data_IF_796909073867
#
_entry.id   IF_796909073867
#
_cell.length_a   1.000
_cell.length_b   1.000
_cell.length_c   1.000
_cell.angle_alpha   90.00
_cell.angle_beta   90.00
_cell.angle_gamma   90.00
#
_symmetry.space_group_name_H-M   'P 1'
#
loop_
_entity.id
_entity.type
_entity.pdbx_description
1 polymer ?
#
# COMPACT_ATOMS: atom_id res chain seq x y z
N UNK A 1 9.44 -3.09 1.75
CA UNK A 1 9.75 -3.30 3.07
C UNK A 1 9.63 -2.02 3.41
N UNK A 2 8.99 -1.82 4.75
CA UNK A 2 9.18 -0.78 6.02
C UNK A 2 9.55 -0.72 7.17
N UNK A 3 10.05 0.50 7.77
CA UNK A 3 10.54 0.17 8.91
C UNK A 3 10.67 1.35 10.01
N UNK A 4 10.59 0.72 11.43
CA UNK A 4 10.15 1.65 12.62
C UNK A 4 11.20 1.98 13.27
N UNK A 5 11.39 2.93 14.29
CA UNK A 5 12.30 3.29 15.23
C UNK A 5 12.10 1.70 16.33
N UNK A 6 10.33 1.88 16.46
CA UNK A 6 9.94 0.94 17.44
C UNK A 6 9.51 -0.70 17.01
N UNK A 7 9.64 -1.63 18.02
CA UNK A 7 8.87 -2.70 17.86
C UNK A 7 7.07 -2.94 17.75
N UNK A 8 6.33 -2.38 16.87
CA UNK A 8 4.93 -2.54 16.86
C UNK A 8 3.91 -3.69 16.03
N UNK A 9 2.94 -4.32 16.68
CA UNK A 9 2.36 -4.77 15.95
C UNK A 9 1.48 -4.55 15.34
N UNK A 10 1.80 -4.12 13.78
CA UNK A 10 0.69 -3.32 12.67
C UNK A 10 0.17 -4.43 11.75
N UNK A 11 -1.03 -3.72 11.71
CA UNK A 11 -2.15 -4.25 10.39
C UNK A 11 -1.67 -3.29 9.59
N UNK A 12 -1.78 -3.85 8.44
CA UNK A 12 -1.95 -3.26 7.10
C UNK A 12 -3.10 -3.75 6.45
N UNK A 13 -4.27 -2.76 6.18
CA UNK A 13 -5.60 -2.84 5.23
C UNK A 13 -5.22 -2.26 4.23
N UNK A 14 -5.45 -3.60 3.07
CA UNK A 14 -4.78 -2.92 1.22
C UNK A 14 -6.35 -2.68 0.86
N UNK A 15 -7.23 -1.59 0.52
CA UNK A 15 -8.26 -1.52 -0.13
C UNK A 15 -7.80 -1.45 -1.39
N UNK A 16 -8.52 -1.88 -2.23
CA UNK A 16 -8.89 -1.93 -4.28
C UNK A 16 -9.89 -1.34 -4.40
N UNK A 17 -9.78 -0.46 -5.39
CA UNK A 17 -11.13 0.14 -6.19
C UNK A 17 -10.93 0.36 -7.52
N UNK A 18 -12.26 0.18 -8.17
CA UNK A 18 -12.61 -0.19 -9.21
C UNK A 18 -13.65 0.99 -10.03
N UNK A 19 -13.31 2.23 -10.73
CA UNK A 19 -14.50 3.39 -11.15
C UNK A 19 -14.85 3.97 -9.53
N UNK A 20 -14.41 4.16 -8.56
CA UNK A 20 -14.07 4.49 -6.99
C UNK A 20 -15.43 3.78 -6.50
N UNK A 21 -15.28 2.40 -6.39
CA UNK A 21 -16.02 1.63 -6.38
C UNK A 21 -14.88 0.39 -5.13
N UNK A 22 -15.06 0.52 -4.23
CA UNK A 22 -14.35 -0.62 -3.30
C UNK A 22 -14.72 -2.40 -3.59
N UNK A 23 -13.65 -2.72 -4.24
CA UNK A 23 -13.59 -4.34 -5.35
C UNK A 23 -13.17 -5.44 -4.50
N UNK A 24 -12.27 -5.05 -3.68
CA UNK A 24 -11.61 -5.63 -2.49
C UNK A 24 -10.58 -5.39 -1.46
N UNK A 25 -10.74 -5.88 -0.33
CA UNK A 25 -9.60 -5.55 1.37
C UNK A 25 -9.69 -6.69 1.67
N UNK A 26 -8.08 -6.43 1.78
CA UNK A 26 -7.10 -7.64 2.60
C UNK A 26 -6.98 -6.90 3.64
N UNK A 27 -6.24 -7.62 4.91
CA UNK A 27 -5.58 -7.16 6.42
C UNK A 27 -4.61 -8.44 6.54
N UNK A 28 -3.39 -7.64 6.87
CA UNK A 28 -2.23 -8.23 6.61
C UNK A 28 -1.55 -8.05 8.15
N UNK A 29 -1.90 -8.87 9.54
CA UNK A 29 -1.20 -8.51 10.58
C UNK A 29 0.15 -9.07 10.68
N UNK A 30 1.21 -7.64 10.97
CA UNK A 30 2.86 -8.32 11.22
C UNK A 30 3.52 -8.22 12.01
N UNK A 31 3.92 -8.39 13.25
CA UNK A 31 4.85 -8.03 14.52
C UNK A 31 6.26 -7.90 13.52
N UNK A 32 6.62 -6.45 14.09
CA UNK A 32 8.50 -6.60 13.41
C UNK A 32 9.26 -7.61 13.76
N UNK A 33 9.52 -7.75 12.53
CA UNK A 33 11.34 -8.62 13.01
C UNK A 33 12.23 -7.64 13.10
N UNK A 34 13.53 -7.89 13.77
CA UNK A 34 14.37 -6.94 14.41
C UNK A 34 15.76 -7.54 13.16
N UNK A 35 16.43 -6.64 12.52
CA UNK A 35 17.31 -6.89 11.76
C UNK A 35 18.24 -5.62 11.63
N UNK A 36 19.44 -6.01 11.89
CA UNK A 36 20.25 -4.63 12.03
C UNK A 36 20.15 -3.72 12.68
N UNK A 37 19.30 -4.03 14.03
CA UNK A 37 18.93 -3.11 15.09
C UNK A 37 18.02 -2.43 14.33
N UNK A 38 16.79 -2.35 13.26
CA UNK A 38 16.22 -2.13 12.55
C UNK A 38 14.68 -2.45 12.68
N UNK A 39 13.83 -2.20 13.38
CA UNK A 39 12.37 -3.03 13.10
C UNK A 39 11.81 -2.80 11.78
N UNK A 40 11.71 -3.80 11.01
CA UNK A 40 11.28 -4.00 9.38
C UNK A 40 10.07 -4.73 9.78
N UNK A 41 9.16 -4.49 8.34
CA UNK A 41 8.08 -5.05 8.27
C UNK A 41 7.98 -5.44 6.67
N UNK A 42 7.29 -5.97 5.87
CA UNK A 42 7.37 -7.12 4.60
C UNK A 42 5.93 -7.44 4.63
N UNK A 43 4.99 -6.28 3.78
CA UNK A 43 3.62 -6.70 3.44
C UNK A 43 3.71 -6.86 2.20
N UNK A 44 3.18 -7.95 1.47
CA UNK A 44 3.15 -8.57 0.61
C UNK A 44 1.79 -8.36 -0.13
N UNK A 45 0.54 -8.25 -0.38
CA UNK A 45 -0.57 -8.45 -0.64
C UNK A 45 -0.92 -7.77 -2.44
N UNK A 46 -0.27 -6.16 -2.02
CA UNK A 46 0.15 -5.33 -2.86
C UNK A 46 0.66 -6.09 -3.74
N UNK A 47 2.08 -6.74 -3.83
CA UNK A 47 2.72 -7.41 -5.09
C UNK A 47 1.53 -8.77 -5.52
N UNK A 48 1.12 -9.28 -4.83
CA UNK A 48 0.82 -9.98 -5.02
C UNK A 48 -1.23 -10.22 -5.80
N UNK A 49 -1.84 -8.86 -5.66
CA UNK A 49 -2.50 -8.50 -6.32
C UNK A 49 -2.15 -7.85 -7.38
N UNK A 50 -0.94 -7.53 -7.99
CA UNK A 50 -0.32 -6.63 -9.01
C UNK A 50 -0.13 -8.13 -10.29
N UNK A 51 0.82 -8.97 -9.25
CA UNK A 51 0.67 -9.81 -10.32
C UNK A 51 -0.62 -10.76 -10.99
N UNK A 52 -2.04 -10.46 -9.94
CA UNK A 52 -2.95 -11.06 -10.05
C UNK A 52 -3.72 -10.18 -11.56
N UNK A 53 -3.75 -8.69 -10.86
CA UNK A 53 -4.05 -7.97 -12.11
C UNK A 53 -3.37 -7.53 -13.29
N UNK A 54 -2.50 -7.38 -13.35
CA UNK A 54 -1.29 -7.80 -14.70
C UNK A 54 -1.56 -8.84 -15.44
N UNK A 55 -1.55 -9.93 -14.64
CA UNK A 55 -2.28 -11.29 -15.45
C UNK A 55 -3.50 -11.44 -16.47
N UNK A 56 -5.06 -9.98 -15.69
CA UNK A 56 -5.75 -10.33 -16.08
C UNK A 56 -6.13 -8.86 -17.23
N UNK A 57 -4.81 -8.17 -16.91
CA UNK A 57 -4.86 -6.83 -17.78
C UNK A 57 -4.42 -7.41 -19.54
N UNK A 58 -3.47 -8.49 -19.30
CA UNK A 58 -2.83 -9.44 -20.83
C UNK A 58 -3.96 -9.90 -21.32
N UNK A 59 -5.47 -10.24 -21.26
CA UNK A 59 -6.38 -10.61 -21.59
C UNK A 59 -7.16 -9.65 -22.59
N UNK A 60 -6.68 -8.25 -21.92
CA UNK A 60 -7.54 -7.15 -22.40
C UNK A 60 -6.78 -7.13 -24.23
N UNK A 61 -7.43 -6.66 -25.04
CA UNK A 61 -7.05 -6.90 -26.67
C UNK A 61 -6.94 -5.56 -27.09
N UNK A 62 -7.25 -4.27 -26.52
CA UNK A 62 -6.78 -2.98 -27.04
C UNK A 62 -6.27 -1.75 -26.19
N UNK A 63 -4.85 -1.46 -26.66
CA UNK A 63 -4.52 -0.06 -25.58
C UNK A 63 -5.49 0.61 -24.99
N UNK A 64 -6.70 1.06 -25.51
CA UNK A 64 -7.67 1.63 -24.79
C UNK A 64 -8.82 0.82 -23.63
N UNK A 65 -8.74 -0.43 -23.70
CA UNK A 65 -9.22 -0.76 -22.39
C UNK A 65 -8.36 -0.65 -21.23
N UNK A 66 -6.64 -1.18 -21.83
CA UNK A 66 -5.94 -0.92 -20.95
C UNK A 66 -5.73 0.08 -19.95
N UNK A 67 -5.53 1.47 -20.90
CA UNK A 67 -5.62 2.56 -19.91
C UNK A 67 -6.88 2.86 -19.35
N UNK A 68 -8.33 2.37 -19.44
CA UNK A 68 -9.03 2.91 -18.99
C UNK A 68 -9.61 1.85 -17.88
N UNK A 69 -8.88 0.74 -17.71
CA UNK A 69 -8.36 -0.30 -16.33
C UNK A 69 -7.75 0.05 -15.45
N UNK A 70 -6.34 0.86 -16.24
CA UNK A 70 -5.29 1.48 -15.00
C UNK A 70 -5.77 2.87 -14.42
N UNK A 71 -6.41 3.79 -15.30
CA UNK A 71 -7.17 4.83 -14.83
C UNK A 71 -7.89 5.11 -13.79
N UNK A 72 -9.05 3.70 -13.90
CA UNK A 72 -9.69 4.22 -13.03
C UNK A 72 -9.72 2.67 -11.49
N UNK A 73 -8.60 2.04 -11.69
CA UNK A 73 -7.42 1.23 -10.75
C UNK A 73 -7.12 2.24 -9.94
N UNK A 74 -7.57 2.15 -8.55
CA UNK A 74 -6.78 2.79 -7.14
C UNK A 74 -6.67 1.98 -5.77
N UNK A 75 -5.61 1.96 -5.22
CA UNK A 75 -4.54 1.14 -4.33
C UNK A 75 -4.90 1.76 -3.16
N UNK A 76 -5.08 1.39 -1.95
CA UNK A 76 -5.19 2.68 -0.53
C UNK A 76 -4.66 1.49 0.55
N UNK A 77 -3.43 1.84 0.75
CA UNK A 77 -2.92 1.29 2.40
C UNK A 77 -2.95 1.86 3.37
N UNK A 78 -3.21 1.24 4.21
CA UNK A 78 -3.81 2.22 5.80
C UNK A 78 -3.06 1.12 6.90
N UNK A 79 -2.00 1.66 7.88
CA UNK A 79 -1.20 1.33 8.56
C UNK A 79 -1.28 1.63 9.67
N UNK A 80 -2.07 0.59 10.69
CA UNK A 80 -2.26 0.97 12.19
C UNK A 80 -1.97 0.15 13.27
N UNK A 81 -1.24 1.08 13.95
CA UNK A 81 -0.87 0.32 15.50
C UNK A 81 -1.63 -0.37 16.57
N UNK A 82 -1.89 -1.80 16.17
CA UNK A 82 -2.41 -2.50 17.03
C UNK A 82 -2.07 -2.88 18.49
N UNK A 83 -0.83 -2.40 18.92
CA UNK A 83 -0.26 -2.57 20.65
C UNK A 83 -0.96 -1.30 20.83
N UNK A 84 -1.15 -0.20 20.36
CA UNK A 84 -2.01 1.34 21.38
C UNK A 84 -2.96 0.90 22.31
N UNK A 85 -2.68 1.39 23.16
CA UNK A 85 -3.68 1.72 24.08
C UNK A 85 -4.90 2.50 23.97
N UNK A 86 -5.03 2.95 22.70
CA UNK A 86 -6.14 4.02 22.55
C UNK A 86 -7.13 3.46 21.92
N UNK A 87 -8.62 3.78 22.02
CA UNK A 87 -9.75 3.26 21.62
C UNK A 87 -9.32 4.00 20.47
N UNK A 88 -9.19 3.63 19.22
CA UNK A 88 -8.79 4.45 18.00
C UNK A 88 -8.08 5.54 17.41
N UNK A 89 -6.59 4.83 17.81
CA UNK A 89 -5.63 5.38 17.26
C UNK A 89 -5.41 5.91 15.83
N UNK A 90 -4.46 7.36 15.55
CA UNK A 90 -4.84 8.05 14.15
C UNK A 90 -3.67 6.84 13.44
N UNK A 91 -3.94 6.43 11.48
CA UNK A 91 -3.02 5.79 11.24
C UNK A 91 -1.90 5.94 11.22
N UNK A 92 -0.65 5.12 11.43
CA UNK A 92 0.82 5.67 11.04
C UNK A 92 1.24 5.71 9.78
N UNK A 93 0.78 5.16 8.72
CA UNK A 93 1.01 5.67 7.52
C UNK A 93 -0.08 5.34 6.91
N UNK A 94 -0.46 6.43 5.96
CA UNK A 94 -1.58 6.06 4.93
C UNK A 94 -1.08 6.36 2.80
N UNK A 95 -1.23 5.37 2.60
CA UNK A 95 -0.27 5.67 1.07
C UNK A 95 -1.73 4.97 0.04
N UNK A 96 -1.90 6.00 -1.03
CA UNK A 96 -2.69 5.81 -2.10
C UNK A 96 -1.86 5.72 -3.29
N UNK A 97 -2.25 4.70 -4.00
CA UNK A 97 -1.89 4.92 -5.71
C UNK A 97 -2.39 4.54 -6.66
N UNK A 98 -2.01 5.09 -7.56
CA UNK A 98 -2.84 5.71 -8.35
C UNK A 98 -1.68 5.32 -9.81
N UNK A 99 -2.15 4.93 -11.05
CA UNK A 99 -1.41 3.72 -11.87
C UNK A 99 -1.46 4.55 -13.47
N UNK A 100 -0.77 4.45 -13.71
CA UNK A 100 -0.52 5.00 -15.20
C UNK A 100 0.44 4.21 -16.11
N UNK A 101 0.25 3.88 -17.03
CA UNK A 101 1.04 3.44 -18.55
C UNK A 101 2.58 4.61 -18.54
N UNK A 102 3.53 4.18 -17.63
CA UNK A 102 4.63 4.68 -18.04
C UNK A 102 6.30 4.28 -18.50
N UNK A 103 7.24 4.68 -18.05
CA UNK A 103 8.62 4.23 -18.40
C UNK A 103 8.84 3.06 -17.21
N UNK A 104 8.20 3.18 -16.13
CA UNK A 104 8.35 2.38 -14.88
C UNK A 104 8.96 3.05 -13.68
N UNK A 105 8.62 4.37 -13.93
CA UNK A 105 9.29 5.58 -12.81
C UNK A 105 8.12 5.71 -11.84
N UNK A 106 8.29 5.32 -10.21
CA UNK A 106 7.90 5.54 -9.40
C UNK A 106 7.75 7.07 -8.97
N UNK A 107 6.71 8.08 -8.84
CA UNK A 107 6.66 9.22 -8.27
C UNK A 107 6.46 9.33 -6.98
N UNK A 108 6.84 9.73 -5.96
CA UNK A 108 6.23 9.92 -4.59
C UNK A 108 5.79 11.25 -3.90
N UNK A 109 4.30 11.75 -3.96
CA UNK A 109 3.81 12.69 -2.95
C UNK A 109 3.62 12.87 -1.54
N UNK A 110 4.08 13.64 -0.69
CA UNK A 110 4.18 13.35 0.76
C UNK A 110 2.81 14.39 1.45
N UNK A 111 1.87 13.83 1.28
CA UNK A 111 1.02 14.92 2.36
C UNK A 111 0.98 15.21 3.56
N UNK A 112 2.17 15.69 3.98
CA UNK A 112 1.49 16.23 5.67
C UNK A 112 0.38 16.85 6.25
N UNK A 113 0.16 15.73 7.29
CA UNK A 113 -0.87 16.27 8.36
C UNK A 113 0.01 16.53 9.76
N UNK A 114 0.64 17.14 10.05
CA UNK A 114 0.38 18.08 11.36
C UNK A 114 1.53 16.94 12.11
N UNK A 115 2.18 15.84 12.04
CA UNK A 115 2.73 14.89 13.32
C UNK A 115 3.05 13.88 12.33
N UNK A 116 5.32 13.31 12.72
CA UNK A 116 5.70 12.31 12.93
C UNK A 116 5.16 11.29 11.38
N UNK A 117 5.82 11.30 10.47
CA UNK A 117 6.08 10.26 9.48
C UNK A 117 7.13 8.82 9.65
N UNK A 118 6.46 7.91 8.67
CA UNK A 118 7.32 7.11 8.37
C UNK A 118 7.84 7.42 7.12
N UNK A 119 9.01 6.94 7.10
CA UNK A 119 9.84 7.50 5.65
C UNK A 119 10.09 5.71 4.81
N UNK A 120 9.37 6.22 4.08
CA UNK A 120 9.91 4.91 2.70
C UNK A 120 10.97 5.13 2.06
N UNK A 121 11.53 3.90 2.42
CA UNK A 121 12.76 3.66 1.53
C UNK A 121 12.83 3.00 0.28
N UNK A 122 12.75 3.62 -0.92
CA UNK A 122 12.60 2.81 -2.38
C UNK A 122 14.03 1.72 -2.24
N UNK A 123 14.13 0.47 -2.75
CA UNK A 123 14.86 -0.13 -2.82
C UNK A 123 15.21 -0.55 -4.16
#
# INVERSE_FOLDING_TARGET
MFDSTERRLVECTTSIYSFGTKVLEAKELQQAAVIDNKCVYNFEFVNQFFGAFLNGIRSLTTWGEIEIALKNLSVVQVFEDKDSRFESPAPLLVMAFDFERGQGDVETFFIADGSDMLETTVC
#
